data_IF_854074170829
#
_entry.id   IF_854074170829
#
_cell.length_a   1.000
_cell.length_b   1.000
_cell.length_c   1.000
_cell.angle_alpha   90.00
_cell.angle_beta   90.00
_cell.angle_gamma   90.00
#
_symmetry.space_group_name_H-M   'P 1'
#
loop_
_entity.id
_entity.type
_entity.pdbx_description
1 polymer ?
#
# COMPACT_ATOMS: atom_id res chain seq x y z
N UNK A 1 14.29 -2.71 -3.32
CA UNK A 1 13.45 -3.91 -3.41
C UNK A 1 12.07 -2.87 -2.16
N UNK A 2 10.70 -3.27 -2.84
CA UNK A 2 9.61 -3.37 -2.31
C UNK A 2 8.79 -4.18 -1.78
N UNK A 3 8.25 -3.80 -0.04
CA UNK A 3 7.17 -4.92 -0.43
C UNK A 3 5.69 -3.68 -0.03
N UNK A 4 4.72 -4.42 -0.29
CA UNK A 4 3.28 -4.22 -0.53
C UNK A 4 2.64 -4.72 0.47
N UNK A 5 1.69 -4.28 1.56
CA UNK A 5 0.47 -4.94 2.08
C UNK A 5 -0.82 -3.80 2.06
N UNK A 6 -1.38 -5.10 1.64
CA UNK A 6 -2.84 -4.81 1.45
C UNK A 6 -3.90 -4.93 2.42
N UNK A 7 -4.68 -4.20 3.21
CA UNK A 7 -5.55 -4.06 4.12
C UNK A 7 -6.56 -5.18 4.15
N UNK A 8 -6.75 -5.84 4.92
CA UNK A 8 -8.14 -6.96 4.80
C UNK A 8 -9.15 -6.73 6.10
N UNK A 9 -9.60 -6.70 5.97
CA UNK A 9 -11.00 -7.38 7.21
C UNK A 9 -10.51 -8.45 8.18
N UNK A 10 -10.25 -9.31 7.59
CA UNK A 10 -9.56 -10.65 8.79
C UNK A 10 -8.51 -10.36 9.48
N UNK A 11 -8.10 -8.88 8.72
CA UNK A 11 -6.24 -8.89 8.94
C UNK A 11 -6.48 -7.51 10.07
N UNK A 12 -7.85 -6.84 10.52
CA UNK A 12 -8.03 -5.27 11.57
C UNK A 12 -7.47 -6.00 13.28
N UNK A 13 -7.44 -7.40 13.30
CA UNK A 13 -7.27 -7.36 14.85
C UNK A 13 -5.90 -7.88 14.85
N UNK A 14 -4.76 -7.86 13.98
CA UNK A 14 -3.55 -8.54 14.09
C UNK A 14 -2.84 -7.33 13.20
N UNK A 15 -2.00 -6.53 14.25
CA UNK A 15 -0.73 -5.81 13.99
C UNK A 15 -0.01 -5.24 12.92
N UNK A 16 -0.31 -3.70 12.65
CA UNK A 16 0.44 -3.24 11.74
C UNK A 16 2.07 -3.48 12.47
N UNK A 17 1.85 -3.66 13.40
CA UNK A 17 3.49 -2.90 13.95
C UNK A 17 4.44 -4.02 13.92
N UNK A 18 4.03 -5.01 14.65
CA UNK A 18 4.12 -6.76 14.07
C UNK A 18 5.00 -7.04 12.40
N UNK A 19 4.17 -7.04 11.83
CA UNK A 19 4.32 -6.75 10.19
C UNK A 19 5.26 -6.02 9.55
N UNK A 20 5.19 -4.54 9.96
CA UNK A 20 6.16 -3.57 9.71
C UNK A 20 7.65 -3.76 10.69
N UNK A 21 8.02 -4.37 11.60
CA UNK A 21 8.72 -5.06 12.05
C UNK A 21 9.65 -5.63 11.70
N UNK A 22 8.75 -6.31 11.38
CA UNK A 22 9.08 -7.75 10.56
C UNK A 22 9.87 -7.90 8.69
N UNK A 23 9.59 -6.60 8.21
CA UNK A 23 9.86 -6.41 7.14
C UNK A 23 10.82 -5.18 7.15
N UNK A 24 11.25 -4.91 8.24
CA UNK A 24 12.73 -3.64 8.54
C UNK A 24 14.09 -4.94 9.28
N UNK A 25 13.44 -5.88 10.15
CA UNK A 25 14.47 -6.79 10.12
C UNK A 25 15.05 -7.47 8.85
N UNK A 26 13.76 -7.81 8.04
CA UNK A 26 14.27 -8.26 6.64
C UNK A 26 15.09 -6.75 5.51
N UNK A 27 15.30 -5.76 6.39
CA UNK A 27 15.95 -4.67 5.59
C UNK A 27 15.26 -4.26 3.99
N UNK A 28 14.36 -4.18 4.56
CA UNK A 28 13.17 -3.89 2.83
C UNK A 28 13.32 -2.41 2.94
N UNK A 29 13.86 -1.23 1.89
CA UNK A 29 13.69 -0.23 1.53
C UNK A 29 12.70 0.70 1.91
N UNK A 30 12.10 -0.38 1.38
CA UNK A 30 10.78 0.89 0.95
C UNK A 30 9.62 -0.25 0.78
N UNK A 31 8.31 0.23 2.18
CA UNK A 31 6.84 -0.30 2.10
C UNK A 31 6.12 0.27 2.26
N UNK A 32 5.31 -0.03 1.76
CA UNK A 32 3.84 0.60 1.02
C UNK A 32 2.70 -0.32 1.90
N UNK A 33 1.65 0.05 2.60
CA UNK A 33 0.37 -0.15 3.25
C UNK A 33 -0.73 0.73 2.32
N UNK A 34 -1.32 -0.21 1.62
CA UNK A 34 -2.59 -0.07 1.03
C UNK A 34 -4.13 -0.48 2.16
N UNK A 35 -4.81 0.65 2.23
CA UNK A 35 -5.99 0.40 3.06
C UNK A 35 -7.36 0.87 1.98
N UNK A 36 -8.48 -0.26 1.67
CA UNK A 36 -9.30 0.04 0.71
C UNK A 36 -10.23 -0.14 1.68
N UNK A 37 -10.18 -0.14 2.86
CA UNK A 37 -11.85 -0.35 3.77
C UNK A 37 -11.92 0.47 4.38
N UNK A 38 -10.97 2.07 4.15
CA UNK A 38 -11.90 2.92 4.74
C UNK A 38 -12.73 3.76 3.72
N UNK A 39 -13.46 4.65 4.08
CA UNK A 39 -14.35 6.05 3.20
C UNK A 39 -13.51 5.99 2.00
N UNK A 40 -12.56 6.89 2.11
CA UNK A 40 -11.81 7.30 1.00
C UNK A 40 -10.36 6.75 1.34
N UNK A 41 -9.85 6.03 -0.08
CA UNK A 41 -8.63 4.82 0.01
C UNK A 41 -7.48 5.07 0.15
N UNK A 42 -6.90 4.74 1.40
CA UNK A 42 -5.55 5.34 1.70
C UNK A 42 -4.30 4.70 1.69
N UNK A 43 -2.84 5.39 0.93
CA UNK A 43 -1.66 4.46 0.64
C UNK A 43 -0.95 5.05 1.35
N UNK A 44 -0.02 4.54 2.31
CA UNK A 44 0.84 5.25 3.04
C UNK A 44 2.51 4.59 2.21
N UNK A 45 3.54 5.75 2.95
CA UNK A 45 5.08 5.05 2.21
C UNK A 45 5.63 4.83 3.11
N UNK A 46 6.19 3.86 3.57
CA UNK A 46 7.32 3.91 5.17
C UNK A 46 8.74 3.63 4.26
N UNK A 47 9.71 3.87 4.37
CA UNK A 47 10.95 3.81 4.29
C UNK A 47 11.92 3.53 5.30
N UNK A 48 12.40 2.32 5.22
CA UNK A 48 13.61 1.89 6.32
C UNK A 48 14.70 3.15 6.95
N UNK A 49 14.37 3.50 7.41
CA UNK A 49 15.64 4.18 8.35
C UNK A 49 16.28 4.03 9.94
N UNK A 50 17.55 3.40 9.76
CA UNK A 50 18.27 3.75 11.37
C UNK A 50 17.43 1.79 11.72
N UNK A 51 16.87 1.39 10.64
CA UNK A 51 16.33 -0.41 11.02
C UNK A 51 15.15 -0.10 11.59
N UNK A 52 13.97 1.09 11.57
CA UNK A 52 12.46 1.43 11.68
C UNK A 52 11.87 2.01 10.92
N UNK A 53 10.56 1.98 10.49
CA UNK A 53 10.32 2.70 9.63
C UNK A 53 9.75 3.81 9.37
N UNK A 54 10.04 5.05 8.71
CA UNK A 54 9.18 6.49 8.69
C UNK A 54 8.25 6.75 7.60
N UNK A 55 7.26 7.20 7.77
CA UNK A 55 6.59 7.59 7.10
C UNK A 55 6.89 8.94 6.32
N UNK A 56 7.00 8.72 5.01
CA UNK A 56 7.56 9.98 4.19
C UNK A 56 6.23 10.47 3.69
N UNK A 57 5.02 9.12 3.04
CA UNK A 57 4.32 10.59 2.42
C UNK A 57 2.24 9.55 3.33
N UNK A 58 1.53 10.09 3.15
CA UNK A 58 0.39 9.86 3.42
C UNK A 58 -0.78 10.21 2.17
N UNK A 59 -1.29 9.28 1.31
CA UNK A 59 -1.95 10.06 0.48
C UNK A 59 -3.01 9.05 0.64
N UNK A 60 -4.92 10.08 0.50
CA UNK A 60 -5.80 9.61 0.66
C UNK A 60 -6.93 10.25 -0.27
N UNK A 61 -7.69 9.37 -0.48
CA UNK A 61 -8.93 9.51 -1.71
C UNK A 61 -7.78 9.92 -3.10
N UNK A 62 -8.36 11.09 -3.46
CA UNK A 62 -8.08 12.05 -4.79
C UNK A 62 -6.49 12.38 -4.57
N UNK A 63 -5.91 12.46 -3.44
CA UNK A 63 -5.07 12.88 -3.30
C UNK A 63 -3.33 11.86 -3.90
N UNK A 64 -3.08 12.23 -4.80
CA UNK A 64 -1.58 11.62 -5.73
C UNK A 64 -0.52 11.32 -4.82
N UNK A 65 -0.45 9.68 -4.76
CA UNK A 65 0.79 9.10 -3.99
C UNK A 65 1.96 9.09 -5.37
N UNK A 66 2.75 10.26 -5.14
CA UNK A 66 3.74 10.40 -6.36
C UNK A 66 5.03 9.95 -5.03
N UNK A 67 5.84 8.75 -5.66
CA UNK A 67 7.47 8.28 -5.43
C UNK A 67 8.17 8.47 -6.20
N UNK A 68 9.64 8.31 -6.22
CA UNK A 68 10.71 7.78 -7.46
C UNK A 68 11.40 6.95 -6.88
N UNK A 69 10.98 6.30 -5.20
CA UNK A 69 11.72 5.26 -4.80
C UNK A 69 10.83 4.25 -4.29
N UNK A 70 11.12 2.86 -4.79
CA UNK A 70 12.46 2.75 -5.67
C UNK A 70 12.10 2.33 -7.08
N UNK A 71 10.94 2.86 -7.63
CA UNK A 71 10.50 3.11 -9.01
C UNK A 71 9.87 4.21 -8.77
N UNK A 72 10.00 5.34 -10.00
CA UNK A 72 9.09 6.27 -10.13
C UNK A 72 7.58 5.86 -10.79
N UNK A 73 7.12 6.25 -10.18
CA UNK A 73 5.23 6.05 -9.97
C UNK A 73 4.16 7.57 -8.90
N UNK A 74 2.96 7.39 -9.80
CA UNK A 74 2.14 8.43 -9.31
C UNK A 74 1.18 7.76 -9.59
N UNK A 75 -0.01 7.57 -8.39
CA UNK A 75 -0.81 6.96 -7.70
C UNK A 75 -1.85 7.48 -7.43
N UNK A 76 -3.61 7.22 -7.64
CA UNK A 76 -4.24 8.24 -6.98
C UNK A 76 -5.24 6.69 -6.20
N UNK A 77 -5.32 6.60 -5.31
CA UNK A 77 -5.92 5.79 -4.39
C UNK A 77 -7.42 5.16 -4.56
N UNK A 78 -7.86 6.53 -5.08
CA UNK A 78 -9.50 5.99 -5.57
C UNK A 78 -9.43 5.55 -6.40
N UNK A 79 -8.62 6.25 -7.47
CA UNK A 79 -8.76 4.91 -8.72
C UNK A 79 -8.01 3.93 -8.96
N UNK A 80 -7.26 3.71 -8.15
CA UNK A 80 -6.85 2.16 -7.93
C UNK A 80 -7.78 1.32 -7.58
N UNK A 81 -8.58 1.68 -6.30
CA UNK A 81 -9.93 1.10 -6.21
C UNK A 81 -11.24 1.12 -7.03
N UNK A 82 -11.11 1.99 -8.60
CA UNK A 82 -12.22 2.07 -8.93
C UNK A 82 -12.36 0.91 -10.10
N UNK A 83 -11.43 -0.27 -9.50
CA UNK A 83 -11.25 -1.70 -10.37
C UNK A 83 -12.55 -2.70 -10.36
N UNK A 84 -13.49 -2.16 -10.51
CA UNK A 84 -14.75 -3.17 -10.70
C UNK A 84 -15.35 -2.53 -12.24
N UNK A 85 -15.18 -1.92 -12.82
CA UNK A 85 -15.63 -1.54 -13.86
C UNK A 85 -14.32 -1.16 -14.89
N UNK A 86 -13.13 -1.39 -14.26
CA UNK A 86 -12.29 -1.42 -14.86
C UNK A 86 -11.38 -2.45 -16.39
N UNK A 87 -10.21 -2.02 -16.89
CA UNK A 87 -9.85 -2.96 -17.73
C UNK A 87 -8.83 -4.31 -16.93
N UNK A 88 -9.34 -4.69 -15.67
CA UNK A 88 -9.08 -5.30 -14.82
C UNK A 88 -10.06 -6.30 -14.21
N UNK A 89 -11.61 -6.16 -14.87
CA UNK A 89 -12.23 -7.11 -14.87
C UNK A 89 -12.19 -8.55 -14.78
N UNK A 90 -10.97 -9.33 -13.97
CA UNK A 90 -11.27 -10.76 -13.78
C UNK A 90 -12.18 -11.74 -14.03
N UNK A 91 -13.48 -11.10 -13.72
CA UNK A 91 -15.05 -12.25 -13.55
C UNK A 91 -15.15 -12.61 -15.06
N UNK A 92 -14.45 -12.13 -16.37
CA UNK A 92 -14.49 -12.67 -17.54
C UNK A 92 -13.09 -13.61 -17.43
N UNK A 93 -12.70 -14.69 -17.08
CA UNK A 93 -12.21 -15.90 -17.46
C UNK A 93 -11.58 -16.85 -17.12
N UNK A 94 -12.68 -18.30 -17.00
CA UNK A 94 -12.25 -19.44 -16.14
C UNK A 94 -13.21 -20.24 -16.28
N UNK A 95 -13.65 -20.64 -17.97
CA UNK A 95 -14.38 -21.49 -18.38
C UNK A 95 -13.63 -22.29 -19.46
#
# INVERSE_FOLDING_TARGET
MLAIEVVSESSFFRDYNTKAREQADFGIPAYWVVNPLLEAARMLELRLDGGDYRVVQDAVGENAFTTEFPFQVTIIPDLLMAGADGPWDLSGEGA
#
